data_IF_768814609549
#
_entry.id   IF_768814609549
#
_cell.length_a   1.000
_cell.length_b   1.000
_cell.length_c   1.000
_cell.angle_alpha   90.00
_cell.angle_beta   90.00
_cell.angle_gamma   90.00
#
_symmetry.space_group_name_H-M   'P 1'
#
loop_
_entity.id
_entity.type
_entity.pdbx_description
1 polymer ?
#
# COMPACT_ATOMS: atom_id res chain seq x y z
N UNK A 1 -18.16 10.76 -8.53
CA UNK A 1 -18.10 9.79 -9.59
C UNK A 1 -17.35 9.06 -8.93
N UNK A 2 -17.14 7.49 -9.35
CA UNK A 2 -16.18 6.39 -8.37
C UNK A 2 -15.01 6.37 -9.25
N UNK A 3 -13.67 6.64 -8.72
CA UNK A 3 -12.57 6.90 -9.55
C UNK A 3 -11.31 5.36 -9.77
N UNK A 4 -11.59 5.44 -8.19
CA UNK A 4 -10.43 3.83 -8.14
C UNK A 4 -11.20 3.10 -7.01
N UNK A 5 -10.44 1.50 -6.85
CA UNK A 5 -11.25 0.92 -6.34
C UNK A 5 -9.81 0.07 -6.04
N UNK A 6 -9.98 -0.45 -4.68
CA UNK A 6 -9.01 -1.23 -4.40
C UNK A 6 -9.82 -2.95 -2.82
N UNK A 7 -9.02 -3.64 -3.26
CA UNK A 7 -9.10 -4.73 -2.64
C UNK A 7 -8.02 -5.44 -1.28
N UNK A 8 -8.06 -5.12 -0.36
CA UNK A 8 -6.48 -5.28 0.46
C UNK A 8 -6.74 -6.17 1.57
N UNK A 9 -6.04 -6.80 1.68
CA UNK A 9 -6.22 -7.44 3.09
C UNK A 9 -5.97 -6.66 4.66
N UNK A 10 -6.50 -7.52 5.76
CA UNK A 10 -6.19 -5.85 6.93
C UNK A 10 -4.73 -5.96 7.35
N UNK A 11 -3.36 -7.10 6.71
CA UNK A 11 -2.34 -6.72 6.52
C UNK A 11 -1.58 -5.75 5.41
N UNK A 12 -2.17 -5.44 4.89
CA UNK A 12 -1.74 -4.13 3.71
C UNK A 12 -1.06 -5.36 2.32
N UNK A 13 -2.06 -6.33 2.40
CA UNK A 13 -1.42 -7.06 1.24
C UNK A 13 -2.53 -6.60 0.02
N UNK A 14 -2.15 -6.49 -0.81
CA UNK A 14 -3.02 -5.89 -2.08
C UNK A 14 -3.57 -7.06 -2.78
N UNK A 15 -4.50 -7.14 -2.57
CA UNK A 15 -5.62 -8.54 -3.53
C UNK A 15 -5.52 -8.06 -4.86
N UNK A 16 -6.07 -6.75 -5.16
CA UNK A 16 -6.94 -6.77 -6.21
C UNK A 16 -7.02 -4.88 -6.44
N UNK A 17 -6.33 -4.40 -7.22
CA UNK A 17 -7.04 -2.84 -7.66
C UNK A 17 -7.61 -3.07 -9.00
N UNK A 18 -8.94 -1.64 -9.46
CA UNK A 18 -8.66 -1.23 -10.35
C UNK A 18 -7.66 -0.55 -11.15
N UNK A 19 -7.30 -0.92 -12.49
CA UNK A 19 -6.91 -0.03 -13.71
C UNK A 19 -6.96 1.43 -13.75
N UNK A 20 -6.61 2.24 -13.54
CA UNK A 20 -6.89 3.37 -13.52
C UNK A 20 -6.29 4.22 -15.12
N UNK A 21 -6.86 5.03 -15.83
CA UNK A 21 -6.61 5.78 -17.05
C UNK A 21 -5.22 6.90 -16.20
N UNK A 22 -4.03 6.88 -16.87
CA UNK A 22 -3.35 8.24 -16.98
C UNK A 22 -3.24 9.16 -16.48
N UNK A 23 -4.30 9.77 -16.90
CA UNK A 23 -4.90 11.11 -15.87
C UNK A 23 -5.67 11.28 -14.81
N UNK A 24 -6.00 9.93 -14.67
CA UNK A 24 -6.97 9.96 -13.39
C UNK A 24 -5.60 9.27 -12.35
N UNK A 25 -4.94 8.00 -12.84
CA UNK A 25 -3.97 7.75 -12.34
C UNK A 25 -3.05 9.11 -11.35
N UNK A 26 -2.58 10.38 -12.09
CA UNK A 26 -1.83 11.41 -11.61
C UNK A 26 -2.80 12.27 -10.72
N UNK A 27 -4.18 12.43 -10.70
CA UNK A 27 -4.53 13.23 -10.21
C UNK A 27 -5.15 12.36 -8.72
N UNK A 28 -4.91 11.47 -8.59
CA UNK A 28 -5.13 10.42 -7.70
C UNK A 28 -4.11 10.02 -6.86
N UNK A 29 -2.97 10.34 -7.09
CA UNK A 29 -1.63 10.39 -6.65
C UNK A 29 -1.40 10.08 -4.87
N UNK A 30 -1.57 11.46 -4.81
CA UNK A 30 -2.39 12.09 -3.35
C UNK A 30 -2.77 11.20 -2.76
N UNK A 31 -4.09 10.94 -2.91
CA UNK A 31 -5.15 10.45 -1.90
C UNK A 31 -4.75 9.43 -2.11
N UNK A 32 -4.11 8.21 -3.19
CA UNK A 32 -3.91 7.06 -2.99
C UNK A 32 -2.25 6.82 -2.25
N UNK A 33 -1.92 7.93 -2.15
CA UNK A 33 -0.62 7.57 -0.85
C UNK A 33 -1.37 7.76 0.54
N UNK A 34 -2.51 8.62 0.90
CA UNK A 34 -3.01 8.62 1.95
C UNK A 34 -3.92 7.62 2.39
N UNK A 35 -4.21 7.04 1.30
CA UNK A 35 -5.03 5.54 1.67
C UNK A 35 -4.15 4.45 2.02
N UNK A 36 -2.75 4.22 1.57
CA UNK A 36 -1.93 3.59 1.63
C UNK A 36 -1.35 3.64 3.25
N UNK A 37 -1.04 4.89 3.54
CA UNK A 37 -0.91 5.31 5.20
C UNK A 37 -2.16 4.50 5.61
N UNK A 38 -3.34 5.05 5.51
CA UNK A 38 -4.99 4.19 6.28
C UNK A 38 -4.75 3.08 6.39
N UNK A 39 -4.65 2.33 5.55
CA UNK A 39 -4.68 1.24 5.17
C UNK A 39 -3.54 0.16 6.61
N UNK A 40 -2.25 0.92 6.76
CA UNK A 40 -1.60 0.62 7.55
C UNK A 40 -2.08 0.81 9.21
N UNK A 41 -3.07 1.95 9.33
CA UNK A 41 -3.78 1.77 10.63
C UNK A 41 -4.90 1.46 11.02
N UNK A 42 -5.14 0.26 9.82
CA UNK A 42 -6.41 -0.68 10.26
C UNK A 42 -5.63 -1.57 11.24
N UNK A 43 -6.70 -1.87 12.28
CA UNK A 43 -7.13 -2.71 13.33
C UNK A 43 -7.44 -3.40 13.19
N UNK A 44 -8.23 -4.34 14.44
CA UNK A 44 -8.84 -5.33 14.52
C UNK A 44 -10.02 -4.81 15.31
N UNK A 45 -9.78 -3.77 15.74
CA UNK A 45 -10.83 -2.84 16.53
C UNK A 45 -11.26 -1.38 15.66
N UNK A 46 -11.08 -1.23 14.33
CA UNK A 46 -11.68 -0.10 13.05
C UNK A 46 -12.88 -0.56 12.93
N UNK A 47 -13.72 0.26 12.59
CA UNK A 47 -15.58 0.23 12.04
C UNK A 47 -15.35 -0.78 11.16
N UNK A 48 -16.10 -1.20 10.89
CA UNK A 48 -16.69 -2.28 9.89
C UNK A 48 -16.90 -1.55 8.51
N UNK A 49 -17.43 -0.64 8.68
CA UNK A 49 -18.07 0.00 7.29
C UNK A 49 -18.21 1.82 7.97
N UNK A 50 -16.84 3.15 7.42
CA UNK A 50 -16.59 4.01 7.77
C UNK A 50 -16.66 5.46 5.78
N UNK A 51 -16.85 6.03 5.95
CA UNK A 51 -16.30 7.08 5.46
C UNK A 51 -15.27 7.75 5.74
N UNK A 52 -14.93 8.07 4.80
CA UNK A 52 -13.00 9.12 5.11
C UNK A 52 -13.34 10.21 4.31
N UNK A 53 -13.58 11.48 4.62
CA UNK A 53 -13.47 12.31 3.53
C UNK A 53 -11.99 13.18 3.75
N UNK A 54 -11.45 13.59 2.55
CA UNK A 54 -10.31 14.25 2.42
C UNK A 54 -11.06 15.46 1.23
N UNK A 55 -10.09 16.33 0.82
CA UNK A 55 -10.03 17.64 0.00
C UNK A 55 -11.30 17.35 -1.02
N UNK A 56 -11.25 16.66 -1.83
CA UNK A 56 -11.72 16.78 -3.27
C UNK A 56 -12.48 15.20 -3.35
N UNK A 57 -11.92 14.43 -2.51
CA UNK A 57 -12.28 13.00 -2.76
C UNK A 57 -12.94 12.46 -1.20
N UNK A 58 -13.93 10.97 -1.22
CA UNK A 58 -14.28 10.58 -0.20
C UNK A 58 -14.10 9.31 -0.73
N UNK A 59 -13.24 8.63 0.66
CA UNK A 59 -13.08 6.84 0.88
C UNK A 59 -14.07 6.28 1.42
N UNK A 60 -14.94 5.17 0.92
CA UNK A 60 -15.67 4.52 1.25
C UNK A 60 -14.70 2.91 1.45
N UNK A 61 -15.11 2.53 2.56
CA UNK A 61 -14.87 1.11 3.17
C UNK A 61 -15.28 0.33 3.85
N UNK A 62 -15.70 -0.87 3.09
CA UNK A 62 -16.25 -1.87 4.01
C UNK A 62 -14.93 -3.12 4.25
N UNK A 63 -15.29 -3.60 5.47
CA UNK A 63 -14.26 -4.46 6.31
C UNK A 63 -15.17 -5.88 6.31
N UNK A 64 -15.01 -6.89 5.48
CA UNK A 64 -15.24 -8.80 5.43
C UNK A 64 -14.36 -9.09 5.62
N UNK A 65 -14.54 -10.21 7.08
CA UNK A 65 -13.52 -11.68 6.61
C UNK A 65 -12.10 -11.32 6.99
N UNK A 66 -11.59 -9.90 7.19
CA UNK A 66 -10.04 -9.61 7.54
C UNK A 66 -9.47 -9.13 6.31
N UNK A 67 -10.55 -8.37 5.05
CA UNK A 67 -10.45 -7.58 3.80
C UNK A 67 -11.07 -6.40 3.71
N UNK A 68 -10.41 -5.19 3.47
CA UNK A 68 -10.79 -4.38 2.92
C UNK A 68 -11.20 -4.34 2.06
N UNK A 69 -12.41 -3.52 1.40
CA UNK A 69 -12.93 -3.07 0.07
C UNK A 69 -12.84 -2.31 0.25
N UNK A 70 -12.18 -1.24 -0.49
CA UNK A 70 -12.47 0.38 -0.44
C UNK A 70 -12.31 0.91 -1.46
N UNK A 71 -13.00 2.16 -2.08
CA UNK A 71 -13.38 2.96 -2.86
C UNK A 71 -12.96 4.20 -2.49
N UNK A 72 -12.82 5.21 -3.57
CA UNK A 72 -12.26 6.38 -3.93
C UNK A 72 -13.20 7.09 -4.79
N UNK A 73 -13.82 7.94 -4.17
CA UNK A 73 -14.69 8.95 -5.33
C UNK A 73 -14.37 10.44 -4.91
N UNK A 74 -15.48 11.11 -5.82
CA UNK A 74 -15.40 12.23 -6.08
C UNK A 74 -16.42 12.85 -4.69
N UNK A 75 -16.34 13.57 -3.96
CA UNK A 75 -17.33 14.18 -2.78
C UNK A 75 -18.66 14.05 -3.31
N UNK A 76 -19.21 14.90 -4.25
CA UNK A 76 -20.05 14.40 -4.62
C UNK A 76 -21.36 13.43 -5.33
N UNK A 77 -20.19 12.21 -4.60
CA UNK A 77 -20.82 11.17 -5.49
C UNK A 77 -21.49 10.55 -4.02
N UNK A 78 -23.07 10.32 -4.38
CA UNK A 78 -23.61 9.58 -3.18
C UNK A 78 -23.58 8.67 -2.29
N UNK A 79 -23.38 8.63 -0.85
CA UNK A 79 -22.53 7.71 0.43
C UNK A 79 -23.69 6.51 -0.27
N UNK A 80 -24.97 6.68 -0.70
CA UNK A 80 -25.68 4.90 -0.33
C UNK A 80 -25.34 4.21 -1.79
N UNK A 81 -24.46 5.00 -2.31
CA UNK A 81 -24.60 4.49 -3.85
C UNK A 81 -22.92 3.90 -3.75
N UNK A 82 -22.59 4.83 -3.30
CA UNK A 82 -21.23 4.03 -2.96
C UNK A 82 -20.80 2.61 -2.09
N UNK A 83 -21.38 2.41 -0.49
CA UNK A 83 -21.84 1.19 -0.18
C UNK A 83 -22.12 0.14 -0.50
N UNK A 84 -23.52 0.70 -1.49
CA UNK A 84 -23.86 -0.36 -2.64
C UNK A 84 -23.07 -0.96 -3.71
N UNK A 85 -22.47 -0.43 -3.74
CA UNK A 85 -21.11 -0.53 -5.05
C UNK A 85 -20.04 -1.70 -4.02
N UNK A 86 -19.97 -1.22 -2.94
CA UNK A 86 -19.14 -2.30 -2.16
C UNK A 86 -19.38 -3.26 -1.65
N UNK A 87 -20.82 -3.39 -1.13
CA UNK A 87 -21.32 -4.62 -1.33
C UNK A 87 -21.74 -5.62 -1.63
N UNK A 88 -21.84 -4.99 -3.88
CA UNK A 88 -21.67 -5.76 -4.90
C UNK A 88 -20.42 -6.41 -4.77
N UNK A 89 -19.14 -5.58 -4.85
CA UNK A 89 -18.41 -6.04 -4.85
C UNK A 89 -17.58 -7.29 -3.95
N UNK A 90 -17.50 -6.75 -2.72
CA UNK A 90 -17.31 -7.73 -1.80
C UNK A 90 -18.26 -9.16 -1.85
N UNK A 91 -19.72 -9.10 -2.01
CA UNK A 91 -19.99 -10.37 -1.85
C UNK A 91 -19.79 -11.49 -3.38
N UNK A 92 -19.65 -10.53 -4.79
CA UNK A 92 -18.91 -11.22 -6.06
C UNK A 92 -17.84 -11.78 -5.63
N UNK A 93 -16.61 -10.95 -5.14
CA UNK A 93 -15.60 -11.42 -4.77
C UNK A 93 -15.23 -12.35 -3.63
N UNK A 94 -16.27 -12.75 -2.73
CA UNK A 94 -16.50 -13.71 -1.69
C UNK A 94 -16.87 -14.54 -2.36
N UNK A 95 -17.59 -14.54 -3.63
CA UNK A 95 -18.43 -15.76 -3.99
C UNK A 95 -17.37 -16.63 -5.45
N UNK A 96 -16.46 -15.67 -6.21
CA UNK A 96 -15.56 -16.29 -7.12
C UNK A 96 -14.55 -16.66 -6.51
N UNK A 97 -14.00 -16.90 -5.09
CA UNK A 97 -12.34 -16.79 -4.41
C UNK A 97 -13.28 -17.32 -3.37
N UNK A 98 -12.53 -18.80 -2.63
CA UNK A 98 -12.88 -18.90 -1.44
C UNK A 98 -11.71 -18.23 -0.64
N UNK A 99 -12.44 -18.09 0.52
CA UNK A 99 -11.48 -17.14 1.42
C UNK A 99 -10.30 -18.48 1.91
N UNK A 100 -10.02 -19.66 2.23
CA UNK A 100 -8.42 -20.04 2.15
C UNK A 100 -7.97 -19.67 1.58
N UNK A 101 -8.09 -19.12 -0.01
CA UNK A 101 -7.12 -18.78 -0.91
C UNK A 101 -6.41 -17.25 -0.82
N UNK A 102 -7.31 -16.24 -0.37
CA UNK A 102 -6.54 -15.13 -0.53
C UNK A 102 -6.91 -14.37 1.34
N UNK A 103 -7.00 -15.40 2.31
CA UNK A 103 -6.78 -15.45 3.69
C UNK A 103 -5.39 -16.09 3.71
N UNK A 104 -4.80 -16.85 3.00
CA UNK A 104 -3.40 -17.63 2.73
C UNK A 104 -2.22 -16.98 3.20
N UNK A 105 -1.24 -16.99 3.95
CA UNK A 105 -0.07 -16.44 4.57
C UNK A 105 0.77 -16.52 3.20
N UNK A 106 0.76 -17.24 2.01
CA UNK A 106 1.01 -17.40 0.77
C UNK A 106 0.35 -16.88 -0.46
N UNK A 107 -0.53 -15.69 -0.07
CA UNK A 107 -1.33 -15.24 -0.94
C UNK A 107 -0.05 -14.01 -1.55
N UNK A 108 -0.21 -13.88 -2.43
CA UNK A 108 0.83 -12.94 -3.48
C UNK A 108 -0.13 -11.65 -4.15
N UNK A 109 0.89 -10.58 -3.41
CA UNK A 109 0.16 -9.05 -3.80
C UNK A 109 -0.19 -9.31 -5.73
N UNK A 110 -1.57 -8.62 -5.35
CA UNK A 110 -1.94 -8.47 -7.10
C UNK A 110 -2.29 -10.04 -7.95
N UNK A 111 -2.41 -10.89 -6.61
CA UNK A 111 -2.55 -11.89 -6.73
C UNK A 111 -4.09 -12.66 -7.69
N UNK A 112 -5.39 -11.66 -7.41
CA UNK A 112 -6.28 -11.36 -8.11
C UNK A 112 -6.94 -10.64 -9.10
N UNK A 113 -5.74 -10.33 -9.67
CA UNK A 113 -6.09 -8.77 -10.86
C UNK A 113 -7.28 -9.10 -12.17
N UNK A 114 -7.30 -10.45 -12.03
CA UNK A 114 -8.68 -10.87 -13.17
C UNK A 114 -10.28 -10.37 -12.66
N UNK A 115 -10.19 -10.23 -11.59
CA UNK A 115 -11.24 -9.63 -10.89
C UNK A 115 -11.41 -7.97 -11.06
N UNK A 116 -10.79 -7.30 -11.72
CA UNK A 116 -10.05 -6.10 -11.90
C UNK A 116 -11.59 -5.84 -13.45
N UNK A 117 -11.40 -6.74 -14.36
CA UNK A 117 -12.75 -6.94 -15.39
C UNK A 117 -13.89 -6.54 -14.47
N UNK A 118 -14.30 -7.41 -13.82
CA UNK A 118 -15.78 -7.16 -12.77
C UNK A 118 -15.73 -5.81 -12.31
N UNK A 119 -14.67 -5.66 -11.57
CA UNK A 119 -14.42 -4.12 -11.00
C UNK A 119 -14.65 -2.59 -11.80
N UNK A 120 -14.52 -3.11 -13.27
CA UNK A 120 -14.37 -2.32 -13.99
C UNK A 120 -15.77 -1.99 -14.64
N UNK A 121 -16.47 -2.84 -15.06
CA UNK A 121 -18.17 -3.57 -15.76
C UNK A 121 -18.87 -3.04 -14.25
N UNK A 122 -18.77 -3.38 -13.11
CA UNK A 122 -19.61 -2.32 -11.97
C UNK A 122 -19.17 -0.92 -11.76
N UNK A 123 -18.17 -0.41 -12.30
CA UNK A 123 -17.56 1.15 -11.89
C UNK A 123 -18.77 1.79 -13.10
N UNK A 124 -18.56 0.98 -14.43
CA UNK A 124 -19.82 2.03 -15.40
C UNK A 124 -20.93 1.69 -15.20
N UNK A 125 -21.37 0.19 -14.53
CA UNK A 125 -23.17 0.42 -14.02
C UNK A 125 -23.22 1.10 -13.18
N UNK A 126 -22.23 1.51 -12.08
CA UNK A 126 -23.28 2.21 -10.85
C UNK A 126 -22.71 4.48 -11.43
N UNK A 127 -22.26 4.51 -12.45
CA UNK A 127 -21.80 5.85 -12.86
C UNK A 127 -22.99 6.13 -14.08
N UNK A 128 -23.87 5.08 -14.70
CA UNK A 128 -24.47 5.42 -15.58
C UNK A 128 -26.05 5.73 -14.43
N UNK A 129 -26.91 6.93 -14.58
CA UNK A 129 -27.93 7.75 -13.96
C UNK A 129 -28.54 6.79 -14.46
N UNK A 130 -28.90 6.35 -15.37
CA UNK A 130 -30.31 5.08 -15.82
C UNK A 130 -30.07 4.11 -15.23
N UNK A 131 -29.12 3.60 -14.86
CA UNK A 131 -28.65 2.01 -13.98
C UNK A 131 -29.04 2.40 -12.49
N UNK A 132 -28.81 3.29 -12.51
CA UNK A 132 -28.32 3.65 -10.59
C UNK A 132 -30.07 3.99 -10.26
N UNK A 133 -31.37 4.64 -11.17
CA UNK A 133 -32.25 4.48 -10.80
C UNK A 133 -33.01 3.31 -10.52
N UNK A 134 -32.33 2.54 -10.80
CA UNK A 134 -33.37 0.90 -11.42
C UNK A 134 -32.51 -0.24 -10.42
N UNK A 135 -30.99 0.44 -9.83
CA UNK A 135 -30.35 -0.31 -8.45
C UNK A 135 -31.18 0.18 -7.39
N UNK A 136 -31.20 1.92 -7.12
CA UNK A 136 -31.90 2.10 -5.96
C UNK A 136 -33.59 1.74 -5.60
N UNK A 137 -34.35 1.33 -6.54
CA UNK A 137 -35.18 0.77 -6.43
C UNK A 137 -35.40 -0.77 -6.34
N UNK A 138 -34.28 -1.50 -6.35
CA UNK A 138 -34.44 -2.92 -6.47
C UNK A 138 -33.59 -2.96 -5.19
N UNK A 139 -32.86 -1.94 -4.31
CA UNK A 139 -31.99 -2.53 -3.22
C UNK A 139 -32.86 -1.85 -2.34
N UNK A 140 -34.25 -1.40 -1.73
CA UNK A 140 -34.72 -1.27 -0.79
C UNK A 140 -34.12 -2.04 1.08
N UNK A 141 -33.61 -2.88 0.41
CA UNK A 141 -32.88 -3.95 1.84
C UNK A 141 -31.37 -2.91 2.41
N UNK A 142 -31.13 -1.95 1.33
CA UNK A 142 -29.89 -1.22 1.65
C UNK A 142 -30.17 -0.46 3.20
N UNK A 143 -28.97 -1.06 4.04
CA UNK A 143 -28.54 -0.84 5.42
C UNK A 143 -28.62 0.45 5.32
N UNK A 144 -29.28 1.36 6.83
CA UNK A 144 -29.37 2.48 7.16
C UNK A 144 -27.56 2.90 7.41
N UNK A 145 -27.72 3.81 6.20
CA UNK A 145 -26.12 4.07 5.66
C UNK A 145 -25.82 5.11 6.45
N UNK A 146 -26.72 6.14 6.95
CA UNK A 146 -26.99 7.22 8.01
C UNK A 146 -25.89 6.84 9.42
N UNK A 147 -25.79 5.28 9.86
CA UNK A 147 -25.21 5.38 10.96
C UNK A 147 -24.00 4.92 11.09
N UNK A 148 -23.54 4.93 9.45
CA UNK A 148 -22.12 5.20 9.02
C UNK A 148 -21.14 6.23 9.27
N UNK A 149 -20.26 5.71 10.19
CA UNK A 149 -19.34 6.78 10.88
C UNK A 149 -18.51 7.66 9.97
N UNK A 150 -18.28 8.80 10.15
CA UNK A 150 -17.89 10.02 9.20
C UNK A 150 -16.81 10.62 9.35
N UNK A 151 -15.52 10.31 9.05
CA UNK A 151 -14.32 10.96 9.57
C UNK A 151 -13.16 11.52 8.57
N UNK A 152 -12.77 12.51 8.99
CA UNK A 152 -11.61 13.40 8.28
C UNK A 152 -10.25 12.37 8.08
N UNK A 153 -10.10 12.57 7.34
CA UNK A 153 -8.13 11.72 6.80
C UNK A 153 -7.24 12.65 7.53
N UNK A 154 -7.28 13.89 7.68
CA UNK A 154 -5.89 14.25 8.16
C UNK A 154 -6.30 14.03 9.24
N UNK A 155 -7.39 14.03 10.60
CA UNK A 155 -7.38 13.39 11.40
C UNK A 155 -6.97 12.40 11.61
N UNK A 156 -7.07 11.32 10.79
CA UNK A 156 -6.83 9.86 11.25
C UNK A 156 -5.18 10.05 10.95
N UNK A 157 -4.99 10.53 10.08
CA UNK A 157 -3.14 10.35 9.85
C UNK A 157 -2.72 11.32 10.31
N UNK A 158 -2.34 12.16 11.11
CA UNK A 158 -2.29 12.90 12.02
C UNK A 158 -2.22 11.97 13.19
N UNK A 159 -3.01 11.41 13.87
CA UNK A 159 -3.05 10.18 14.74
C UNK A 159 -2.18 9.52 14.74
N UNK A 160 -2.13 8.84 13.22
CA UNK A 160 -1.28 7.73 13.05
C UNK A 160 0.06 8.13 12.68
N UNK A 161 0.49 9.07 12.60
CA UNK A 161 2.02 9.73 12.31
C UNK A 161 3.04 9.75 13.35
N UNK A 162 2.28 10.19 14.76
CA UNK A 162 2.69 10.37 16.05
C UNK A 162 2.98 9.04 16.85
N UNK A 163 2.41 8.07 16.07
CA UNK A 163 2.69 6.15 16.40
C UNK A 163 4.07 6.03 16.05
N UNK A 164 4.16 6.06 14.06
CA UNK A 164 5.02 5.89 13.47
C UNK A 164 6.69 6.29 13.90
N UNK A 165 6.48 7.40 14.30
CA UNK A 165 8.18 7.76 14.75
C UNK A 165 8.49 7.84 15.99
N UNK A 166 8.03 6.37 16.59
CA UNK A 166 8.50 5.76 17.54
C UNK A 166 9.54 4.50 16.39
N UNK A 167 9.02 4.22 15.57
CA UNK A 167 9.85 3.16 15.02
C UNK A 167 10.49 3.15 13.64
N UNK A 168 10.49 4.79 13.17
CA UNK A 168 11.28 5.20 12.42
C UNK A 168 12.46 5.22 13.09
N UNK A 169 12.83 6.01 14.27
CA UNK A 169 13.59 6.27 14.61
C UNK A 169 14.40 4.85 15.22
N UNK A 170 13.79 3.34 15.51
CA UNK A 170 14.70 2.22 15.98
C UNK A 170 15.27 1.35 14.69
N UNK A 171 14.71 1.86 13.97
CA UNK A 171 15.00 1.55 12.52
C UNK A 171 16.19 2.05 12.00
N UNK A 172 16.30 3.66 11.70
CA UNK A 172 17.38 4.43 11.66
C UNK A 172 18.51 4.13 12.29
N UNK A 173 18.28 4.46 14.17
CA UNK A 173 19.62 3.76 14.28
C UNK A 173 20.23 2.44 14.11
N UNK A 174 20.05 1.52 13.93
CA UNK A 174 20.63 -0.21 13.69
C UNK A 174 20.95 0.11 11.98
N UNK A 175 20.24 0.98 11.02
CA UNK A 175 20.93 0.96 9.37
C UNK A 175 22.18 2.14 10.10
N UNK A 176 22.03 2.94 10.33
CA UNK A 176 23.22 4.25 10.91
C UNK A 176 24.26 3.44 11.49
N UNK A 177 24.20 1.87 12.49
CA UNK A 177 25.43 1.61 13.45
C UNK A 177 25.66 0.46 12.12
N UNK A 178 25.07 0.07 11.17
CA UNK A 178 25.73 -1.03 10.28
C UNK A 178 26.41 -0.03 9.29
N UNK A 179 25.53 1.15 8.89
CA UNK A 179 26.89 2.02 8.29
C UNK A 179 28.39 2.57 8.68
N UNK A 180 28.35 3.27 9.74
CA UNK A 180 29.61 3.11 10.74
C UNK A 180 30.38 2.01 11.03
N UNK A 181 29.57 0.63 10.82
CA UNK A 181 31.08 -0.38 10.96
C UNK A 181 31.12 -0.74 10.11
N UNK A 182 30.32 -0.88 8.61
CA UNK A 182 31.22 -1.03 7.19
C UNK A 182 32.17 0.16 7.08
N UNK A 183 31.67 1.60 7.31
CA UNK A 183 32.56 2.68 6.72
C UNK A 183 34.46 2.33 7.86
N UNK A 184 34.03 1.97 8.94
CA UNK A 184 35.59 2.48 9.93
C UNK A 184 36.21 1.06 9.81
N UNK A 185 35.31 -0.23 8.86
CA UNK A 185 36.68 -1.58 8.57
C UNK A 185 37.10 -1.29 7.07
N UNK A 186 36.18 -0.38 6.42
CA UNK A 186 36.58 -0.07 5.22
C UNK A 186 38.00 1.28 5.79
N UNK A 187 38.17 2.04 6.25
CA UNK A 187 38.84 3.07 6.64
C UNK A 187 40.37 2.35 7.33
N UNK A 188 40.04 1.17 7.89
CA UNK A 188 41.21 0.77 8.49
C UNK A 188 41.98 -0.20 7.32
N UNK A 189 40.65 -0.96 6.26
CA UNK A 189 42.23 -1.50 5.28
C UNK A 189 42.73 -0.19 4.06
N UNK A 190 42.45 0.67 4.13
CA UNK A 190 43.15 2.04 3.42
C UNK A 190 44.09 2.31 4.08
N UNK A 191 44.20 2.27 5.36
CA UNK A 191 45.05 2.61 6.46
C UNK A 191 46.40 1.49 6.29
N UNK A 192 45.75 0.03 6.35
CA UNK A 192 46.68 -0.93 6.29
C UNK A 192 47.64 -1.27 4.79
N UNK A 193 46.72 -0.36 3.80
CA UNK A 193 47.14 -0.43 2.46
C UNK A 193 47.86 0.51 2.00
N UNK A 194 47.62 1.41 2.69
CA UNK A 194 48.86 3.04 2.38
C UNK A 194 49.71 2.62 3.39
N UNK A 195 50.07 2.30 4.47
CA UNK A 195 50.97 2.01 5.63
C UNK A 195 52.33 1.01 4.95
N UNK A 196 51.53 -0.53 4.37
CA UNK A 196 52.02 -1.34 4.32
C UNK A 196 52.80 -1.54 2.84
N UNK A 197 51.90 -0.97 1.76
CA UNK A 197 51.67 -1.38 0.39
C UNK A 197 53.58 -0.72 -0.22
N UNK A 198 54.02 0.41 0.41
CA UNK A 198 55.16 1.07 -0.07
C UNK A 198 56.74 -0.09 0.43
N UNK A 199 56.38 -0.88 1.87
CA UNK A 199 57.04 -1.52 2.12
C UNK A 199 57.29 -2.75 1.27
N UNK A 200 55.87 -3.58 0.66
CA UNK A 200 56.04 -4.20 -0.28
C UNK A 200 55.89 -4.26 -1.56
N UNK A 201 56.09 -3.57 -2.15
CA UNK A 201 56.80 -3.06 -3.10
C UNK A 201 58.20 -3.13 -3.23
N UNK A 202 58.56 -2.26 -2.40
CA UNK A 202 60.35 -2.69 -2.39
C UNK A 202 60.98 -4.14 -2.45
N UNK A 203 60.39 -4.58 -0.66
CA UNK A 203 60.38 -6.55 -1.14
C UNK A 203 60.53 -7.61 -2.52
N UNK A 204 59.80 -6.56 -3.23
CA UNK A 204 59.18 -7.49 -4.60
C UNK A 204 60.04 -7.24 -5.61
N UNK A 205 60.81 -6.01 -5.46
CA UNK A 205 61.45 -5.28 -6.48
C UNK A 205 62.77 -5.69 -5.70
N UNK A 206 63.12 -6.06 -4.83
CA UNK A 206 64.61 -6.94 -3.81
C UNK A 206 64.02 -8.06 -4.59
N UNK A 207 63.19 -8.68 -4.63
CA UNK A 207 63.08 -10.20 -5.04
C UNK A 207 63.13 -10.69 -6.76
N UNK A 208 62.83 -9.62 -7.08
CA UNK A 208 63.14 -9.85 -8.55
C UNK A 208 63.97 -9.41 -9.07
N UNK A 209 65.10 -8.47 -8.61
CA UNK A 209 66.14 -8.20 -9.10
C UNK A 209 67.31 -9.23 -8.71
N UNK A 210 66.96 -10.00 -7.63
CA UNK A 210 67.62 -11.20 -6.87
C UNK A 210 67.62 -12.22 -8.20
N UNK A 211 66.04 -12.54 -8.52
CA UNK A 211 65.83 -13.53 -9.53
C UNK A 211 66.75 -13.26 -10.68
N UNK A 212 66.67 -11.92 -11.28
CA UNK A 212 66.89 -11.79 -12.45
C UNK A 212 68.46 -11.84 -12.14
N UNK A 213 69.50 -11.16 -11.38
CA UNK A 213 70.86 -11.73 -11.14
C UNK A 213 71.34 -12.55 -11.41
N UNK A 214 70.54 -13.85 -10.93
CA UNK A 214 70.97 -15.36 -9.96
C UNK A 214 70.54 -16.28 -11.07
N UNK A 215 69.30 -16.12 -11.91
CA UNK A 215 68.83 -16.97 -13.00
C UNK A 215 68.82 -16.22 -14.35
#
# INVERSE_FOLDING_TARGET
>A
MIRSTQIVRLDGLILCGSVDDEQAESALVDIKAKVKKLIRMFSKNSANEASIESDQFTIHYVVKDSVIFLCICDQSYPRKLAFTYLSDISSEFTSMYPSGQYLSPTAKSYGYIEFDTYIQKAKRSYQDSRATQNLDKLNDDLKDVTKVMTKNIEELLYRGDSLDKMGEMSGRLREDSRKYKKAAVRINWNLLISKYGPIGGLLLIMTMFIWWRFF
#
